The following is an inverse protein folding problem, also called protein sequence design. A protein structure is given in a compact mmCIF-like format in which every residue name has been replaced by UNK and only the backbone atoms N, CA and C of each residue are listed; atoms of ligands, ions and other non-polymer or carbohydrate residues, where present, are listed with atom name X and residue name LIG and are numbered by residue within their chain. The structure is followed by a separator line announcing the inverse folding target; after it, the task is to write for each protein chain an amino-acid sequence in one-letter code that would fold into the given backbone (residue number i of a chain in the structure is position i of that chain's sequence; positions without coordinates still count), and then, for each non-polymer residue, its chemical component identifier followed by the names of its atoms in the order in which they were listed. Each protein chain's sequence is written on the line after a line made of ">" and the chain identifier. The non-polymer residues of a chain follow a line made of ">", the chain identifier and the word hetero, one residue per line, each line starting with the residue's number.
data_IF_470466893553
#
_entry.id   IF_470466893553
#
_cell.length_a   1.000
_cell.length_b   1.000
_cell.length_c   1.000
_cell.angle_alpha   90.00
_cell.angle_beta   90.00
_cell.angle_gamma   90.00
#
_symmetry.space_group_name_H-M   'P 1'
#
loop_
_entity.id
_entity.type
_entity.pdbx_description
1 polymer ?
#
# COMPACT_ATOMS: atom_id res chain seq x y z
N UNK A 1 -3.43 12.77 7.10
CA UNK A 1 -2.38 11.95 6.99
C UNK A 1 -3.67 10.94 7.63
N UNK A 2 -3.86 10.02 6.40
CA UNK A 2 -5.10 9.11 6.06
C UNK A 2 -4.66 7.85 7.34
N UNK A 3 -5.26 7.87 8.29
CA UNK A 3 -5.11 6.51 9.00
C UNK A 3 -5.72 5.38 8.54
N UNK A 4 -6.62 5.55 7.39
CA UNK A 4 -7.38 4.42 6.91
C UNK A 4 -6.29 3.22 6.43
N UNK A 5 -5.33 3.32 5.78
CA UNK A 5 -4.45 1.71 5.74
C UNK A 5 -4.23 1.47 6.86
N UNK A 6 -3.72 2.08 8.20
CA UNK A 6 -3.38 1.37 9.21
C UNK A 6 -4.46 0.65 10.07
N UNK A 7 -5.93 1.32 9.97
CA UNK A 7 -7.29 0.81 10.30
C UNK A 7 -7.33 -0.23 9.81
N UNK A 8 -7.69 -0.26 8.34
CA UNK A 8 -7.52 -1.36 7.52
C UNK A 8 -6.51 -2.44 7.70
N UNK A 9 -5.55 -2.51 7.62
CA UNK A 9 -4.32 -3.28 8.36
C UNK A 9 -4.80 -3.61 9.52
N UNK A 10 -5.03 -3.12 10.57
CA UNK A 10 -5.33 -3.60 12.24
C UNK A 10 -6.71 -4.42 11.65
N UNK A 11 -7.87 -4.38 10.86
CA UNK A 11 -8.82 -5.11 10.70
C UNK A 11 -8.67 -6.36 10.19
N UNK A 12 -7.69 -6.35 9.16
CA UNK A 12 -7.15 -7.67 8.04
C UNK A 12 -6.65 -8.44 9.63
N UNK A 13 -5.78 -7.76 9.86
CA UNK A 13 -4.17 -8.91 11.30
C UNK A 13 -5.52 -8.85 12.35
N UNK A 14 -6.51 -8.77 12.94
CA UNK A 14 -7.33 -9.54 13.81
C UNK A 14 -7.36 -10.44 13.21
N UNK A 15 -8.15 -10.87 11.46
CA UNK A 15 -8.43 -12.20 11.22
C UNK A 15 -7.19 -13.45 11.25
N UNK A 16 -6.49 -12.29 10.74
CA UNK A 16 -5.02 -12.90 10.54
C UNK A 16 -4.40 -14.05 11.94
N UNK A 17 -4.38 -12.57 13.34
CA UNK A 17 -4.26 -13.37 14.55
C UNK A 17 -5.22 -14.49 14.65
N UNK A 18 -6.61 -14.61 14.60
CA UNK A 18 -7.40 -15.24 14.92
C UNK A 18 -6.94 -16.64 14.39
N UNK A 19 -6.82 -16.90 13.17
CA UNK A 19 -6.59 -18.10 12.14
C UNK A 19 -5.33 -18.21 12.55
N UNK A 20 -3.86 -17.24 12.99
CA UNK A 20 -2.75 -17.96 13.39
C UNK A 20 -2.82 -18.55 15.16
N UNK A 21 -4.18 -18.49 15.74
CA UNK A 21 -3.85 -19.01 17.16
C UNK A 21 -4.89 -20.22 16.71
N UNK A 22 -6.28 -20.10 16.45
CA UNK A 22 -6.81 -21.70 15.10
C UNK A 22 -5.28 -22.70 15.10
N UNK A 23 -4.47 -22.22 14.20
CA UNK A 23 -3.75 -23.11 13.96
C UNK A 23 -2.80 -23.96 14.88
N UNK A 24 -2.09 -22.61 15.85
CA UNK A 24 -1.66 -22.98 16.45
C UNK A 24 -2.27 -23.86 17.50
N UNK A 25 -3.45 -23.45 18.27
CA UNK A 25 -4.15 -24.63 19.35
C UNK A 25 -4.09 -25.84 18.46
N UNK A 26 -4.39 -26.33 17.44
CA UNK A 26 -4.81 -27.32 16.46
C UNK A 26 -3.55 -28.04 16.73
N UNK A 27 -2.34 -27.74 16.58
CA UNK A 27 -0.58 -27.80 16.68
C UNK A 27 -0.19 -28.99 18.02
N UNK A 28 -1.14 -27.77 19.16
CA UNK A 28 -1.17 -27.96 20.70
C UNK A 28 -1.51 -28.98 20.96
N UNK A 29 -2.50 -29.23 20.40
CA UNK A 29 -3.64 -30.32 21.04
C UNK A 29 -3.12 -31.70 20.08
N UNK A 30 -3.02 -31.78 19.14
CA UNK A 30 -1.99 -32.97 18.35
C UNK A 30 -0.56 -33.24 18.69
N UNK A 31 0.10 -32.09 19.08
CA UNK A 31 1.08 -32.50 20.18
C UNK A 31 1.06 -33.00 21.28
N UNK A 32 -0.11 -32.88 22.37
CA UNK A 32 -0.76 -33.21 23.74
C UNK A 32 -1.24 -35.01 23.20
N UNK A 33 -2.06 -34.90 22.10
CA UNK A 33 -1.74 -36.52 21.97
C UNK A 33 -0.84 -37.48 21.57
N UNK A 34 -0.30 -36.53 20.69
CA UNK A 34 1.53 -37.63 20.58
C UNK A 34 1.64 -37.99 21.81
N UNK A 35 1.84 -36.93 22.80
CA UNK A 35 2.41 -37.38 24.09
C UNK A 35 1.83 -38.04 25.19
N UNK A 36 0.40 -38.10 25.05
CA UNK A 36 -0.18 -39.27 25.45
C UNK A 36 -0.45 -40.76 24.63
N UNK A 37 -0.19 -40.72 23.94
CA UNK A 37 -0.18 -41.86 22.61
C UNK A 37 1.53 -42.54 22.96
N UNK A 38 2.58 -41.39 23.37
CA UNK A 38 3.85 -42.19 23.90
C UNK A 38 4.08 -42.31 24.62
N UNK A 39 3.56 -42.06 25.90
CA UNK A 39 3.04 -42.05 27.57
C UNK A 39 3.95 -41.36 28.22
N UNK A 40 4.77 -39.99 27.36
CA UNK A 40 5.99 -39.07 27.91
C UNK A 40 5.07 -37.79 28.08
N UNK A 41 3.76 -38.03 28.12
CA UNK A 41 2.59 -36.52 28.74
C UNK A 41 3.33 -36.98 30.35
N UNK A 42 3.27 -35.35 30.68
CA UNK A 42 3.00 -34.54 32.20
C UNK A 42 1.62 -35.65 32.47
N UNK A 43 1.57 -35.43 33.84
CA UNK A 43 0.33 -35.92 34.82
C UNK A 43 -1.32 -35.25 34.77
N UNK A 44 -0.79 -33.68 34.11
CA UNK A 44 -1.55 -32.93 33.36
C UNK A 44 -2.34 -33.44 32.06
N UNK A 45 -1.52 -33.99 31.27
CA UNK A 45 -2.16 -34.22 30.10
C UNK A 45 -3.04 -35.90 30.02
N UNK A 46 -4.33 -35.21 30.52
CA UNK A 46 -5.62 -36.56 30.20
C UNK A 46 -6.25 -36.13 29.21
N UNK A 47 -6.70 -37.28 28.69
CA UNK A 47 -8.04 -37.24 27.96
C UNK A 47 -9.17 -36.36 27.91
N UNK A 48 -9.45 -36.21 29.03
CA UNK A 48 -10.47 -34.91 29.56
C UNK A 48 -9.75 -33.72 29.81
N UNK A 49 -8.69 -33.22 30.36
CA UNK A 49 -8.23 -32.20 30.38
C UNK A 49 -7.85 -31.52 28.46
N UNK A 50 -7.71 -32.21 28.03
CA UNK A 50 -7.50 -31.99 26.47
C UNK A 50 -8.64 -31.85 25.74
N UNK A 51 -9.70 -32.59 26.06
CA UNK A 51 -10.84 -32.10 25.68
C UNK A 51 -11.66 -30.89 26.30
N UNK A 52 -11.71 -30.82 27.66
CA UNK A 52 -11.82 -29.50 28.24
C UNK A 52 -11.09 -28.16 28.12
N UNK A 53 -9.74 -28.21 27.62
CA UNK A 53 -8.76 -27.32 27.34
C UNK A 53 -9.74 -27.01 25.83
N UNK A 54 -9.55 -27.71 25.00
CA UNK A 54 -10.17 -27.33 23.56
C UNK A 54 -11.48 -26.56 23.60
N UNK A 55 -12.36 -27.08 24.53
CA UNK A 55 -13.90 -26.52 24.58
C UNK A 55 -13.68 -25.29 24.89
N UNK A 56 -13.12 -24.83 25.91
CA UNK A 56 -12.73 -23.57 26.70
C UNK A 56 -12.17 -22.67 25.65
N UNK A 57 -10.97 -23.19 24.70
CA UNK A 57 -10.49 -22.15 23.69
C UNK A 57 -11.23 -21.96 22.62
N UNK A 58 -12.20 -23.11 22.00
CA UNK A 58 -13.21 -22.43 21.07
C UNK A 58 -14.07 -21.82 21.73
N UNK A 59 -14.83 -21.80 22.93
CA UNK A 59 -15.25 -20.60 23.07
C UNK A 59 -14.61 -19.60 23.51
N UNK A 60 -13.28 -18.98 23.62
CA UNK A 60 -12.84 -18.01 23.68
C UNK A 60 -12.56 -17.33 22.35
N UNK A 61 -12.43 -17.93 21.66
CA UNK A 61 -12.30 -18.11 20.07
C UNK A 61 -13.04 -17.63 19.85
N UNK A 62 -14.48 -18.00 19.67
CA UNK A 62 -15.92 -17.91 19.44
C UNK A 62 -16.12 -16.60 19.36
N UNK A 63 -16.40 -16.05 20.96
CA UNK A 63 -16.49 -15.23 21.52
C UNK A 63 -15.82 -13.87 21.16
N UNK A 64 -14.47 -14.05 20.76
CA UNK A 64 -13.29 -12.85 20.38
C UNK A 64 -13.43 -12.95 18.72
N UNK A 65 -13.88 -13.84 18.35
CA UNK A 65 -14.29 -13.14 16.59
C UNK A 65 -15.93 -12.86 16.50
N UNK A 66 -17.10 -13.16 17.64
CA UNK A 66 -17.77 -12.00 17.59
C UNK A 66 -17.87 -10.82 17.98
N UNK A 67 -17.01 -10.31 19.06
CA UNK A 67 -16.43 -8.64 19.40
C UNK A 67 -15.33 -8.33 18.36
N UNK A 68 -14.60 -8.91 17.60
CA UNK A 68 -13.79 -8.48 16.76
C UNK A 68 -14.82 -7.97 15.07
N UNK A 69 -16.08 -9.13 15.42
CA UNK A 69 -16.37 -8.05 14.29
C UNK A 69 -17.66 -7.40 14.41
N UNK A 70 -18.21 -6.84 15.27
CA UNK A 70 -18.90 -6.39 16.35
C UNK A 70 -18.23 -4.64 16.33
N UNK A 71 -16.67 -4.80 16.68
CA UNK A 71 -15.88 -3.67 17.43
C UNK A 71 -14.52 -3.67 16.73
N UNK A 72 -14.23 -4.29 15.57
CA UNK A 72 -13.04 -4.37 14.92
C UNK A 72 -12.56 -3.50 14.59
N UNK A 73 -13.00 -2.39 14.33
CA UNK A 73 -13.22 -0.70 13.74
C UNK A 73 -11.89 -0.36 15.24
N UNK A 74 -12.84 -0.07 15.80
CA UNK A 74 -12.02 0.68 16.98
C UNK A 74 -10.56 0.39 17.96
N UNK A 75 -9.76 1.07 18.16
CA UNK A 75 -8.47 1.17 18.54
C UNK A 75 -8.06 0.15 19.55
N UNK A 76 -9.11 0.33 20.57
CA UNK A 76 -8.96 -0.77 21.64
C UNK A 76 -9.27 -2.27 21.25
N UNK A 77 -9.77 -2.71 20.15
CA UNK A 77 -9.88 -3.92 19.70
C UNK A 77 -8.39 -5.24 19.18
N UNK A 78 -7.63 -4.28 19.10
CA UNK A 78 -6.07 -5.16 19.41
C UNK A 78 -6.00 -5.19 20.67
N UNK A 79 -6.23 -4.89 21.22
CA UNK A 79 -5.58 -5.11 22.70
C UNK A 79 -6.85 -6.16 23.33
N UNK A 80 -7.73 -6.79 23.19
CA UNK A 80 -8.56 -7.71 23.02
C UNK A 80 -8.42 -9.18 22.21
N UNK A 81 -7.75 -8.91 21.18
CA UNK A 81 -7.56 -9.99 20.61
C UNK A 81 -5.90 -10.29 20.94
N UNK A 82 -4.88 -9.66 21.25
CA UNK A 82 -3.80 -10.25 22.17
C UNK A 82 -4.39 -10.71 23.74
N UNK A 83 -5.39 -10.26 24.76
CA UNK A 83 -5.41 -10.84 25.46
C UNK A 83 -6.03 -12.24 25.16
N UNK A 84 -6.98 -12.47 24.28
CA UNK A 84 -7.37 -13.83 23.70
C UNK A 84 -6.23 -14.47 23.31
N UNK A 85 -5.60 -14.02 22.47
CA UNK A 85 -4.58 -15.02 21.93
C UNK A 85 -3.78 -15.79 23.63
N UNK A 86 -3.35 -14.65 24.69
CA UNK A 86 -2.91 -15.34 25.82
C UNK A 86 -3.61 -15.79 26.77
N UNK A 87 -4.52 -15.49 26.50
CA UNK A 87 -5.53 -16.68 27.79
C UNK A 87 -5.43 -18.16 27.18
N UNK A 88 -5.60 -18.40 25.93
CA UNK A 88 -5.17 -19.32 25.28
C UNK A 88 -3.92 -20.01 25.40
N UNK A 89 -2.82 -19.30 25.42
CA UNK A 89 -1.71 -19.66 25.95
C UNK A 89 -1.34 -19.98 26.86
N UNK A 90 -2.12 -19.00 27.86
CA UNK A 90 -1.76 -19.57 29.26
C UNK A 90 -2.88 -20.82 29.96
N UNK A 91 -3.89 -21.28 28.93
CA UNK A 91 -4.73 -22.09 29.30
C UNK A 91 -3.78 -23.58 28.94
N UNK A 92 -3.47 -23.59 27.78
CA UNK A 92 -2.10 -24.58 27.05
C UNK A 92 -1.03 -24.70 28.53
N UNK A 93 -0.93 -23.75 28.86
CA UNK A 93 0.57 -23.87 29.68
C UNK A 93 0.09 -24.55 31.23
N UNK A 94 -1.26 -24.54 31.57
CA UNK A 94 -1.69 -24.74 32.38
C UNK A 94 -1.75 -26.23 32.47
N UNK A 95 -1.66 -26.97 31.54
CA UNK A 95 -2.19 -28.22 31.05
C UNK A 95 -0.47 -28.77 31.04
N UNK A 96 0.34 -28.41 30.47
CA UNK A 96 1.91 -28.83 30.04
C UNK A 96 2.71 -27.67 31.24
N UNK A 97 3.44 -28.99 32.18
CA UNK A 97 4.15 -28.51 33.02
C UNK A 97 5.54 -28.80 32.31
N UNK A 98 5.59 -28.99 31.26
CA UNK A 98 6.90 -29.17 30.28
C UNK A 98 7.94 -27.74 30.92
N UNK A 99 9.03 -27.94 31.01
CA UNK A 99 9.82 -26.86 30.47
C UNK A 99 9.63 -25.88 29.74
N UNK A 100 9.63 -26.21 28.76
CA UNK A 100 9.73 -25.72 27.20
C UNK A 100 8.14 -24.88 27.07
N UNK A 101 7.25 -25.29 27.35
CA UNK A 101 5.43 -24.99 27.33
C UNK A 101 5.74 -23.09 27.62
N UNK A 102 6.82 -22.28 28.62
CA UNK A 102 6.93 -20.88 28.44
C UNK A 102 7.08 -20.06 27.36
N UNK A 103 7.97 -21.21 26.08
CA UNK A 103 8.01 -20.59 25.18
C UNK A 103 6.39 -19.89 24.34
N UNK A 104 5.76 -20.14 24.46
CA UNK A 104 4.25 -20.21 24.14
C UNK A 104 3.91 -18.28 24.63
N UNK A 105 4.30 -17.98 25.75
CA UNK A 105 4.14 -16.46 25.88
C UNK A 105 5.50 -15.59 24.38
N UNK A 106 6.12 -16.32 24.14
CA UNK A 106 6.94 -15.70 22.78
C UNK A 106 6.02 -15.52 21.69
N UNK A 107 4.90 -16.35 21.21
CA UNK A 107 4.20 -16.07 19.98
C UNK A 107 3.04 -15.19 20.56
N UNK A 108 2.45 -14.85 21.82
CA UNK A 108 1.90 -13.56 22.06
C UNK A 108 2.67 -12.14 21.60
N UNK A 109 3.95 -12.09 22.03
CA UNK A 109 4.05 -10.80 22.01
C UNK A 109 4.76 -10.76 20.52
N UNK A 110 4.93 -12.29 20.02
CA UNK A 110 5.09 -12.28 18.15
C UNK A 110 3.64 -11.29 17.53
N UNK A 111 2.65 -12.14 17.93
CA UNK A 111 1.43 -11.74 17.47
C UNK A 111 1.05 -10.83 17.75
N UNK A 112 1.50 -9.67 18.51
CA UNK A 112 1.14 -7.61 19.11
C UNK A 112 2.26 -7.16 18.49
N UNK A 113 3.17 -7.68 17.70
CA UNK A 113 3.90 -7.30 16.60
C UNK A 113 3.08 -7.21 15.28
N UNK A 114 2.14 -7.92 14.74
CA UNK A 114 1.49 -7.64 13.87
C UNK A 114 0.44 -6.06 13.45
N UNK A 115 0.27 -5.92 15.04
CA UNK A 115 -0.57 -4.48 15.21
C UNK A 115 -0.16 -3.06 14.91
N UNK A 116 1.87 -3.55 14.60
CA UNK A 116 2.54 -1.99 14.43
C UNK A 116 2.14 -0.84 15.32
N UNK A 117 1.63 -1.60 16.67
CA UNK A 117 1.87 -0.56 18.04
C UNK A 117 3.26 -1.33 18.69
N UNK A 118 3.79 -0.27 19.10
CA UNK A 118 4.68 0.08 20.08
C UNK A 118 4.37 -0.36 21.73
N UNK A 119 3.53 0.51 21.97
CA UNK A 119 3.15 0.66 23.24
C UNK A 119 2.24 -0.93 23.44
N UNK A 120 1.64 -1.86 22.41
CA UNK A 120 0.91 -2.83 22.48
C UNK A 120 2.19 -4.15 22.51
N UNK A 121 3.22 -4.01 22.38
CA UNK A 121 4.54 -4.99 22.36
C UNK A 121 5.05 -4.95 23.58
N UNK A 122 5.23 -3.51 24.26
CA UNK A 122 5.83 -3.41 25.40
C UNK A 122 4.39 -3.72 26.61
N UNK A 123 3.56 -3.58 26.48
CA UNK A 123 2.20 -4.02 27.05
C UNK A 123 2.17 -5.62 27.16
N UNK A 124 2.28 -5.94 26.15
CA UNK A 124 2.13 -7.44 26.19
C UNK A 124 3.11 -8.14 27.07
N UNK A 125 4.40 -7.86 26.64
CA UNK A 125 5.32 -8.37 27.43
C UNK A 125 5.09 -8.04 28.82
N UNK A 126 5.08 -7.18 29.27
CA UNK A 126 4.93 -6.31 30.90
C UNK A 126 3.45 -7.70 31.29
N UNK A 127 2.27 -8.01 30.51
CA UNK A 127 1.44 -8.42 31.02
C UNK A 127 1.67 -9.91 30.52
N UNK A 128 2.77 -10.78 29.68
CA UNK A 128 3.26 -12.15 29.84
C UNK A 128 4.30 -12.44 30.90
N UNK A 129 4.86 -11.48 31.50
CA UNK A 129 5.65 -11.65 33.03
C UNK A 129 5.03 -11.43 34.03
N UNK A 130 4.10 -11.12 34.17
CA UNK A 130 3.12 -10.69 35.32
C UNK A 130 2.46 -11.91 35.43
N UNK A 131 1.42 -12.82 34.17
CA UNK A 131 0.85 -13.75 34.59
C UNK A 131 1.25 -14.85 34.56
N UNK A 132 2.71 -14.92 34.31
CA UNK A 132 4.20 -16.03 34.40
C UNK A 132 3.77 -16.05 36.03
N UNK A 133 4.51 -14.96 36.31
CA UNK A 133 4.50 -14.82 38.07
C UNK A 133 3.56 -15.25 38.46
N UNK A 134 2.21 -15.05 38.18
CA UNK A 134 1.00 -15.07 38.60
C UNK A 134 0.82 -16.65 38.73
N UNK A 135 1.48 -17.14 37.56
CA UNK A 135 1.00 -18.84 36.95
C UNK A 135 1.86 -19.60 37.96
N UNK A 136 3.31 -19.31 38.33
CA UNK A 136 4.08 -19.95 39.23
C UNK A 136 3.65 -19.81 40.41
N UNK A 137 3.28 -18.62 40.96
CA UNK A 137 2.65 -19.17 42.20
C UNK A 137 1.51 -19.74 42.53
N UNK A 138 0.36 -19.77 41.39
CA UNK A 138 -0.40 -21.02 41.42
C UNK A 138 0.16 -22.15 41.47
N UNK A 139 1.01 -22.74 40.54
CA UNK A 139 1.24 -23.69 40.09
C UNK A 139 2.59 -23.87 40.92
N UNK A 140 3.01 -23.97 41.51
CA UNK A 140 4.64 -24.43 42.10
C UNK A 140 5.91 -25.14 41.19
N UNK A 141 4.88 -26.48 40.19
CA UNK A 141 5.54 -27.68 39.65
C UNK A 141 5.70 -26.63 38.21
N UNK A 142 5.19 -25.55 37.80
CA UNK A 142 6.02 -25.35 36.85
C UNK A 142 7.28 -24.47 36.98
N UNK A 143 7.43 -24.19 38.10
CA UNK A 143 9.26 -23.33 38.71
C UNK A 143 10.08 -23.85 38.08
N UNK A 144 11.05 -22.85 37.15
CA UNK A 144 11.80 -23.29 36.48
C UNK A 144 12.95 -24.39 37.44
N UNK A 145 13.35 -25.10 37.08
CA UNK A 145 14.55 -26.31 38.08
C UNK A 145 15.87 -25.54 36.99
N UNK A 146 16.94 -25.15 38.04
CA UNK A 146 18.03 -24.74 37.25
C UNK A 146 18.72 -23.08 38.17
N UNK A 147 19.92 -22.87 38.58
CA UNK A 147 20.29 -21.77 39.22
C UNK A 147 20.68 -21.03 37.92
N UNK A 148 19.90 -19.76 37.62
CA UNK A 148 19.53 -18.69 36.95
C UNK A 148 18.47 -18.89 36.07
N UNK A 149 18.10 -20.06 36.48
CA UNK A 149 16.46 -20.09 35.08
C UNK A 149 15.87 -19.26 35.05
N UNK A 150 15.41 -18.97 36.32
CA UNK A 150 14.16 -17.68 36.12
C UNK A 150 14.58 -16.06 35.56
N UNK A 151 15.82 -15.94 35.69
CA UNK A 151 16.32 -14.68 35.36
C UNK A 151 16.65 -14.22 33.97
N UNK A 152 17.10 -16.04 33.41
CA UNK A 152 17.26 -16.41 31.83
C UNK A 152 16.18 -15.89 30.59
N UNK A 153 14.80 -16.89 31.78
CA UNK A 153 13.83 -16.39 30.64
C UNK A 153 12.99 -15.11 30.73
N UNK A 154 13.17 -14.38 32.14
CA UNK A 154 12.33 -13.01 31.76
C UNK A 154 13.15 -12.18 30.76
N UNK A 155 15.01 -12.53 30.77
CA UNK A 155 15.70 -11.69 29.68
C UNK A 155 15.39 -11.76 28.63
N UNK A 156 15.18 -13.28 28.01
CA UNK A 156 14.71 -13.41 26.50
C UNK A 156 13.79 -13.17 26.18
N UNK A 157 12.50 -13.13 27.27
CA UNK A 157 11.09 -12.01 26.86
C UNK A 157 11.33 -10.36 26.43
N UNK A 158 12.11 -10.02 27.48
CA UNK A 158 12.45 -8.59 27.61
C UNK A 158 13.14 -8.58 25.57
N UNK A 159 13.82 -9.48 25.58
CA UNK A 159 14.54 -9.40 24.13
C UNK A 159 13.77 -9.55 23.16
N UNK A 160 13.09 -10.99 22.99
CA UNK A 160 12.28 -11.05 21.85
C UNK A 160 11.33 -9.23 22.11
N UNK A 161 10.82 -9.12 23.38
CA UNK A 161 9.83 -8.03 23.18
C UNK A 161 10.86 -6.50 22.35
N UNK A 162 11.69 -6.20 22.61
CA UNK A 162 12.80 -5.21 22.24
C UNK A 162 13.03 -5.72 20.38
N UNK A 163 13.03 -7.03 20.22
CA UNK A 163 12.95 -7.23 18.45
C UNK A 163 11.31 -6.91 17.83
N UNK A 164 10.63 -7.57 19.27
CA UNK A 164 9.20 -6.78 18.21
C UNK A 164 8.43 -5.47 18.67
N UNK A 165 9.24 -4.83 19.03
CA UNK A 165 9.08 -3.36 19.18
C UNK A 165 9.93 -2.71 18.33
N UNK A 166 11.18 -3.12 18.30
CA UNK A 166 11.69 -2.41 16.99
C UNK A 166 11.06 -2.66 15.26
N UNK A 167 10.74 -4.09 15.03
CA UNK A 167 10.25 -4.63 13.92
C UNK A 167 8.56 -3.95 13.81
N UNK A 168 7.97 -4.08 15.16
CA UNK A 168 6.36 -2.88 14.99
C UNK A 168 7.00 -1.59 14.57
N UNK A 169 7.79 -0.80 15.14
CA UNK A 169 8.27 0.30 14.69
C UNK A 169 8.57 0.12 13.29
N UNK A 170 9.58 -0.41 13.02
CA UNK A 170 10.18 -0.43 11.33
C UNK A 170 8.82 -0.71 10.32
N UNK A 171 8.09 -1.38 10.50
CA UNK A 171 7.11 -1.98 9.73
C UNK A 171 6.14 -1.04 9.74
N UNK A 172 6.01 -0.02 11.01
CA UNK A 172 4.85 1.20 11.01
C UNK A 172 5.64 2.16 10.06
N UNK A 173 6.43 2.76 10.17
CA UNK A 173 7.02 3.29 9.18
C UNK A 173 7.45 3.23 7.95
N UNK A 174 7.64 1.79 7.21
CA UNK A 174 7.42 1.12 6.22
C UNK A 174 5.98 0.99 5.39
N UNK A 175 4.78 1.41 5.94
CA UNK A 175 3.65 1.14 5.71
C UNK A 175 3.32 3.33 5.31
N UNK A 176 3.77 3.88 6.35
CA UNK A 176 3.41 5.10 6.14
C UNK A 176 4.13 5.14 4.85
N UNK A 177 5.73 5.26 5.32
CA UNK A 177 6.31 5.80 3.36
C UNK A 177 5.45 4.96 2.32
N UNK A 178 5.10 3.45 2.26
CA UNK A 178 4.32 3.59 1.57
C UNK A 178 2.88 3.87 0.78
N UNK A 179 2.70 4.49 1.84
CA UNK A 179 1.79 5.11 1.65
C UNK A 179 1.56 6.33 1.07
N UNK A 180 2.35 7.53 1.71
CA UNK A 180 3.56 8.50 0.79
C UNK A 180 3.35 8.36 -0.74
N UNK A 181 4.28 7.45 -0.66
CA UNK A 181 4.66 6.90 -2.04
C UNK A 181 3.63 7.08 -3.32
N UNK A 182 2.10 5.95 -2.84
CA UNK A 182 1.09 6.04 -3.07
C UNK A 182 0.45 7.15 -3.62
N UNK A 183 0.11 7.92 -2.68
CA UNK A 183 -0.52 9.18 -2.93
C UNK A 183 0.47 10.24 -3.95
N UNK A 184 2.16 10.26 -3.57
CA UNK A 184 2.61 11.10 -4.26
C UNK A 184 2.59 10.28 -5.95
N UNK A 185 2.13 9.37 -6.10
CA UNK A 185 2.46 8.63 -7.58
C UNK A 185 0.96 9.05 -7.97
N UNK A 186 -0.05 8.80 -7.21
CA UNK A 186 -1.46 8.96 -7.91
C UNK A 186 -1.21 10.65 -8.36
N UNK A 187 -1.32 11.61 -7.45
CA UNK A 187 -0.67 12.95 -7.80
C UNK A 187 0.33 13.05 -9.09
N UNK A 188 1.10 12.34 -9.24
CA UNK A 188 2.06 12.71 -10.66
C UNK A 188 0.91 11.88 -12.17
N UNK A 189 0.62 10.97 -11.74
CA UNK A 189 -0.27 10.47 -12.30
C UNK A 189 -1.79 11.37 -13.52
N UNK A 190 -2.48 12.32 -12.46
CA UNK A 190 -2.79 12.80 -12.80
C UNK A 190 -2.38 14.21 -13.42
N UNK A 191 -1.45 14.66 -12.90
CA UNK A 191 -0.71 15.37 -13.70
C UNK A 191 0.40 15.25 -14.88
N UNK A 192 0.70 14.35 -14.87
CA UNK A 192 0.88 13.69 -16.26
C UNK A 192 0.13 13.68 -17.30
N UNK A 193 -1.62 13.46 -17.43
CA UNK A 193 -2.61 13.10 -17.77
C UNK A 193 -3.06 14.54 -18.24
N UNK A 194 -3.34 15.36 -17.01
CA UNK A 194 -3.47 16.87 -17.17
C UNK A 194 -2.47 17.29 -18.68
N UNK A 195 -1.21 17.28 -18.24
CA UNK A 195 -0.37 17.67 -19.02
C UNK A 195 -0.14 17.24 -20.87
N UNK A 196 -0.52 15.57 -20.61
CA UNK A 196 -1.06 15.05 -22.15
C UNK A 196 -2.41 16.00 -22.43
N UNK A 197 -3.37 16.15 -21.94
CA UNK A 197 -4.31 16.77 -22.30
C UNK A 197 -3.78 18.05 -23.03
N UNK A 198 -3.28 18.74 -22.60
CA UNK A 198 -2.94 20.16 -22.79
C UNK A 198 -1.68 20.11 -23.75
N UNK A 199 -1.21 19.25 -23.96
CA UNK A 199 -0.44 18.93 -25.41
C UNK A 199 -1.20 18.65 -26.60
N UNK A 200 -1.95 17.46 -26.11
CA UNK A 200 -2.81 17.13 -27.41
C UNK A 200 -3.85 18.50 -28.36
N UNK A 201 -4.34 18.89 -26.93
CA UNK A 201 -4.72 20.62 -26.94
C UNK A 201 -4.00 21.33 -28.29
N UNK A 202 -2.57 21.68 -27.28
CA UNK A 202 -2.04 22.63 -28.02
C UNK A 202 -1.36 21.66 -29.60
N UNK A 203 -1.42 20.37 -29.72
CA UNK A 203 -0.91 20.15 -31.16
C UNK A 203 -2.03 19.72 -32.01
N UNK A 204 -3.38 20.41 -31.71
CA UNK A 204 -4.49 20.87 -32.49
C UNK A 204 -4.83 22.09 -32.64
N UNK A 205 -4.64 22.79 -32.21
CA UNK A 205 -4.29 23.95 -32.38
C UNK A 205 -3.65 24.28 -33.38
N UNK A 206 -2.33 23.57 -33.05
CA UNK A 206 -0.95 23.95 -34.07
C UNK A 206 -1.20 23.34 -35.67
N UNK A 207 -1.82 22.18 -35.47
CA UNK A 207 -2.28 21.44 -37.09
C UNK A 207 -3.24 22.50 -37.68
N UNK A 208 -4.34 22.75 -37.00
CA UNK A 208 -5.14 23.70 -37.36
C UNK A 208 -4.62 25.32 -37.92
N UNK A 209 -3.81 25.66 -37.15
CA UNK A 209 -2.55 26.71 -37.18
C UNK A 209 -2.11 26.58 -38.67
N UNK A 210 -1.53 25.63 -38.25
CA UNK A 210 -0.60 25.14 -40.29
C UNK A 210 -1.72 24.76 -41.11
N UNK A 211 -2.89 24.37 -40.91
CA UNK A 211 -4.05 24.03 -41.79
C UNK A 211 -3.91 25.45 -42.70
N UNK A 212 -4.25 26.41 -41.95
CA UNK A 212 -4.78 27.74 -42.44
C UNK A 212 -3.43 28.36 -43.22
N UNK A 213 -2.11 28.49 -42.50
CA UNK A 213 -0.73 28.66 -43.42
C UNK A 213 -1.22 28.00 -44.39
N UNK A 214 -1.36 26.73 -44.98
CA UNK A 214 -1.07 26.28 -46.04
C UNK A 214 -2.35 26.45 -47.33
N UNK A 215 -3.50 26.88 -46.76
CA UNK A 215 -4.75 27.46 -47.59
C UNK A 215 -4.12 29.17 -47.62
N UNK A 216 -3.60 29.70 -46.66
CA UNK A 216 -3.06 31.19 -47.04
C UNK A 216 -2.22 31.32 -48.49
N UNK A 217 -1.03 29.86 -48.25
CA UNK A 217 -0.15 29.96 -48.90
C UNK A 217 -0.69 29.70 -50.36
N UNK A 218 -1.88 29.02 -50.34
CA UNK A 218 -2.30 28.86 -51.98
C UNK A 218 -3.02 29.80 -52.16
N UNK A 219 -4.11 30.36 -51.68
CA UNK A 219 -4.42 31.82 -52.03
C UNK A 219 -3.34 32.72 -52.74
N UNK A 220 -2.01 32.87 -51.52
CA UNK A 220 -1.01 33.74 -51.99
C UNK A 220 0.09 33.18 -53.75
N UNK A 221 -0.09 31.91 -53.51
CA UNK A 221 0.13 31.61 -55.27
C UNK A 221 -0.79 31.97 -56.36
N UNK A 222 -2.08 32.15 -55.77
CA UNK A 222 -3.04 32.10 -57.20
C UNK A 222 -2.95 33.96 -57.12
N UNK A 223 -2.42 34.29 -56.32
CA UNK A 223 -2.59 36.05 -56.21
C UNK A 223 -0.95 36.40 -56.88
N UNK A 224 -0.20 35.52 -56.79
CA UNK A 224 0.79 36.22 -57.19
C UNK A 224 0.72 35.74 -58.70
N UNK A 225 -0.19 34.56 -59.62
CA UNK A 225 -0.22 33.86 -60.83
C UNK A 225 -0.96 34.98 -61.36
N UNK A 226 -1.95 35.68 -60.79
CA UNK A 226 -3.01 36.56 -61.71
C UNK A 226 -2.27 38.58 -61.62
N UNK A 227 -1.22 38.67 -60.48
CA UNK A 227 -0.48 39.22 -60.92
C UNK A 227 0.68 39.61 -61.73
N UNK A 228 1.14 38.25 -62.11
CA UNK A 228 1.87 37.95 -63.28
C UNK A 228 1.36 38.31 -64.61
N UNK A 229 -0.14 37.41 -64.68
CA UNK A 229 -0.95 37.76 -65.72
C UNK A 229 -1.55 39.15 -65.81
N UNK A 230 -1.55 40.25 -65.01
CA UNK A 230 -1.50 41.51 -64.93
C UNK A 230 -0.31 42.27 -65.05
N UNK A 231 0.95 42.00 -65.01
CA UNK A 231 1.72 42.44 -65.74
C UNK A 231 2.06 42.44 -66.82
N UNK A 232 1.88 41.06 -67.35
CA UNK A 232 1.88 40.35 -69.06
C UNK A 232 1.25 41.33 -69.34
N UNK A 233 0.09 41.93 -68.98
CA UNK A 233 -0.94 42.48 -70.07
C UNK A 233 -0.76 44.12 -69.93
N UNK A 234 -0.21 44.79 -68.95
CA UNK A 234 0.43 45.62 -68.86
C UNK A 234 1.44 46.16 -69.72
N UNK A 235 2.44 44.80 -70.00
CA UNK A 235 3.71 44.97 -70.66
C UNK A 235 3.36 44.83 -72.15
N UNK A 236 2.61 44.40 -72.80
CA UNK A 236 1.70 44.20 -73.82
C UNK A 236 1.04 45.77 -74.58
N UNK A 237 0.15 45.87 -73.58
CA UNK A 237 -0.62 47.11 -73.57
C UNK A 237 0.47 48.33 -73.60
N UNK A 238 1.49 48.31 -72.78
CA UNK A 238 2.67 49.36 -73.14
C UNK A 238 3.83 49.36 -73.89
N UNK A 239 3.53 48.11 -74.78
CA UNK A 239 4.18 47.52 -76.33
C UNK A 239 3.49 47.99 -77.39
N UNK A 240 2.12 47.74 -77.32
CA UNK A 240 0.86 48.07 -77.92
C UNK A 240 0.69 50.14 -77.91
N UNK A 241 1.15 50.57 -76.93
CA UNK A 241 0.14 52.25 -76.92
C UNK A 241 2.31 52.59 -77.70
N UNK A 242 3.31 51.77 -77.40
CA UNK A 242 4.89 52.45 -77.93
C UNK A 242 4.41 51.98 -79.14
N UNK A 243 4.16 51.23 -79.81
CA UNK A 243 3.96 50.98 -81.08
C UNK A 243 2.90 51.92 -81.54
N UNK A 244 1.81 52.11 -81.45
CA UNK A 244 0.90 53.84 -81.77
C UNK A 244 1.60 54.84 -81.60
N UNK A 245 2.19 55.24 -80.83
CA UNK A 245 3.00 56.15 -80.46
C UNK A 245 3.96 56.37 -82.24
N UNK A 246 4.63 55.69 -82.05
CA UNK A 246 5.69 55.28 -83.21
C UNK A 246 4.94 55.99 -84.78
N UNK A 247 3.79 54.93 -84.83
CA UNK A 247 3.09 55.45 -85.73
C UNK A 247 2.77 56.51 -86.12
N UNK A 248 2.01 57.18 -85.06
CA UNK A 248 0.89 58.34 -85.06
C UNK A 248 2.60 59.54 -85.06
N UNK A 249 3.97 58.92 -84.58
CA UNK A 249 5.22 60.26 -85.05
C UNK A 249 5.10 59.64 -86.62
N UNK A 250 5.23 58.74 -86.95
CA UNK A 250 5.67 58.68 -88.75
C UNK A 250 4.41 59.37 -89.34
N UNK A 251 3.05 59.28 -88.89
CA UNK A 251 1.97 60.02 -89.62
C UNK A 251 2.12 61.34 -89.21
N UNK A 252 2.44 61.87 -88.46
CA UNK A 252 3.02 63.51 -88.46
C UNK A 252 4.00 63.77 -88.93
N UNK A 253 4.71 62.97 -89.18
CA UNK A 253 6.29 63.31 -90.16
C UNK A 253 5.82 63.13 -91.53
N UNK A 254 5.17 62.02 -91.93
CA UNK A 254 4.65 62.46 -93.61
C UNK A 254 3.84 63.90 -93.68
N UNK A 255 2.64 64.08 -92.49
CA UNK A 255 1.83 65.10 -93.32
C UNK A 255 2.77 66.30 -92.67
N UNK A 256 3.81 66.15 -92.53
CA UNK A 256 4.86 67.59 -92.28
C UNK A 256 5.78 67.65 -93.79
N UNK A 257 5.55 66.32 -94.46
CA UNK A 257 6.69 66.22 -95.84
C UNK A 257 5.60 66.59 -96.95
N UNK A 258 4.38 67.04 -96.38
CA UNK A 258 3.38 66.71 -97.35
C UNK A 258 3.11 68.13 -97.65
N UNK A 259 3.02 69.07 -96.57
CA UNK A 259 3.19 70.72 -96.59
C UNK A 259 4.44 71.22 -97.39
#
# INVERSE_FOLDING_TARGET
>A
MDNSLLKQNMIKNHYRSLKLILLIDVLIIIACIISLVMGIGSEGITVTAIAYSSLVVAVLLLATWWLVKKFGERPWSKWLVVISVLLVMILCRLISTGVEAYALFYIVIMVSLFYFDTLLCVSTCILCILLDILLINLNPAIFPQGENALMLRYFIMVFVSIAATLGSRASSELITLAADREQMATHFGEKLQTQAGNILEKSNHLADTSGQLINLHQRSIHSFAEISSSIEDIADTSTTQAQQTDKSSQVVEQMNQVM
#
